data_IF_275622219440
#
_entry.id   IF_275622219440
#
_cell.length_a   1.000
_cell.length_b   1.000
_cell.length_c   1.000
_cell.angle_alpha   90.00
_cell.angle_beta   90.00
_cell.angle_gamma   90.00
#
_symmetry.space_group_name_H-M   'P 1'
#
loop_
_entity.id
_entity.type
_entity.pdbx_description
1 polymer ?
#
# COMPACT_ATOMS: atom_id res chain seq x y z
N UNK A 1 -4.44 18.33 -27.63
CA UNK A 1 -4.53 18.85 -26.65
C UNK A 1 -2.96 20.09 -26.44
N UNK A 2 -3.50 20.97 -25.41
CA UNK A 2 -2.24 22.07 -25.73
C UNK A 2 -1.36 21.61 -24.98
N UNK A 3 0.51 21.85 -24.84
CA UNK A 3 1.09 21.38 -23.99
C UNK A 3 0.40 22.59 -22.85
N UNK A 4 0.09 23.22 -22.44
CA UNK A 4 -0.06 23.50 -21.17
C UNK A 4 -0.68 22.37 -20.06
N UNK A 5 -2.30 21.81 -20.89
CA UNK A 5 -2.94 20.97 -20.08
C UNK A 5 -1.83 19.59 -19.79
N UNK A 6 -0.65 19.73 -20.24
CA UNK A 6 -0.42 18.14 -20.12
C UNK A 6 0.75 18.58 -18.58
N UNK A 7 1.30 19.62 -18.55
CA UNK A 7 1.74 19.96 -16.52
C UNK A 7 0.56 20.22 -16.15
N UNK A 8 -0.80 20.38 -16.08
CA UNK A 8 -1.66 20.25 -15.09
C UNK A 8 -1.82 19.13 -14.58
N UNK A 9 -2.42 18.14 -15.76
CA UNK A 9 -2.35 16.66 -15.66
C UNK A 9 -1.24 15.88 -14.99
N UNK A 10 0.08 16.43 -14.98
CA UNK A 10 1.28 15.65 -14.60
C UNK A 10 1.00 15.80 -12.88
N UNK A 11 0.83 17.43 -12.32
CA UNK A 11 0.53 17.54 -11.59
C UNK A 11 -0.41 17.48 -10.55
N UNK A 12 -1.73 17.19 -11.43
CA UNK A 12 -2.94 16.69 -10.57
C UNK A 12 -2.64 15.30 -9.42
N UNK A 13 -3.20 15.47 -8.32
CA UNK A 13 -2.76 15.02 -6.82
C UNK A 13 -2.84 13.15 -7.74
N UNK A 14 -3.64 12.25 -8.45
CA UNK A 14 -3.53 11.01 -8.51
C UNK A 14 -3.16 10.91 -10.16
N UNK A 15 -2.18 11.71 -10.80
CA UNK A 15 -2.14 11.47 -11.90
C UNK A 15 -1.02 10.78 -12.36
N UNK A 16 0.16 10.30 -11.89
CA UNK A 16 0.84 9.35 -11.16
C UNK A 16 0.51 8.02 -10.57
N UNK A 17 -0.73 8.14 -10.75
CA UNK A 17 -1.07 6.85 -10.36
C UNK A 17 -2.44 5.43 -11.27
N UNK A 18 -1.94 4.60 -11.24
CA UNK A 18 -3.72 3.32 -12.08
C UNK A 18 -4.42 3.50 -10.72
N UNK A 19 -5.66 3.28 -11.57
CA UNK A 19 -6.61 3.13 -10.61
C UNK A 19 -7.79 2.61 -11.34
N UNK A 20 -8.43 2.07 -10.25
CA UNK A 20 -9.51 1.25 -10.78
C UNK A 20 -10.71 1.18 -9.38
N UNK A 21 -12.37 1.03 -10.24
CA UNK A 21 -13.64 1.39 -9.45
C UNK A 21 -13.97 -0.57 -9.14
N UNK A 22 -14.14 -0.79 -8.08
CA UNK A 22 -14.33 -1.97 -7.52
C UNK A 22 -15.44 -1.98 -6.87
N UNK A 23 -16.77 -3.00 -6.99
CA UNK A 23 -17.60 -3.00 -6.08
C UNK A 23 -17.49 -3.76 -4.95
N UNK A 24 -17.76 -4.00 -3.99
CA UNK A 24 -17.27 -4.84 -3.03
C UNK A 24 -18.59 -5.29 -1.97
N UNK A 25 -18.94 -6.47 -2.61
CA UNK A 25 -20.35 -6.69 -2.67
C UNK A 25 -20.19 -7.28 -0.93
N UNK A 26 -19.24 -7.48 -0.44
CA UNK A 26 -19.37 -7.50 1.24
C UNK A 26 -19.80 -6.19 2.21
N UNK A 27 -19.58 -5.28 1.28
CA UNK A 27 -19.56 -3.93 1.94
C UNK A 27 -21.19 -3.23 1.34
N UNK A 28 -22.42 -3.95 1.72
CA UNK A 28 -23.32 -3.19 0.67
C UNK A 28 -23.02 -2.79 -0.15
N UNK A 29 -22.16 -3.41 -1.34
CA UNK A 29 -22.49 -2.88 -3.29
C UNK A 29 -21.73 -1.64 -2.87
N UNK A 30 -20.67 -1.37 -2.09
CA UNK A 30 -20.50 -0.49 -1.84
C UNK A 30 -19.34 -0.27 -2.60
N UNK A 31 -18.78 1.01 -3.88
CA UNK A 31 -18.07 1.49 -4.77
C UNK A 31 -16.60 2.06 -4.16
N UNK A 32 -15.81 1.19 -4.21
CA UNK A 32 -14.01 2.07 -3.97
C UNK A 32 -13.53 2.41 -5.19
N UNK A 33 -12.48 3.10 -5.07
CA UNK A 33 -11.50 3.26 -6.06
C UNK A 33 -10.31 2.62 -4.88
N UNK A 34 -9.52 1.91 -6.10
CA UNK A 34 -8.41 1.76 -5.49
C UNK A 34 -6.86 1.74 -6.50
N UNK A 35 -5.69 2.14 -6.08
CA UNK A 35 -5.38 2.83 -6.78
C UNK A 35 -3.81 1.82 -6.50
N UNK A 36 -2.82 2.12 -7.38
CA UNK A 36 -1.43 1.37 -6.59
C UNK A 36 -0.45 2.64 -5.36
N UNK A 37 -0.14 2.05 -4.87
CA UNK A 37 0.38 1.87 -3.66
C UNK A 37 1.91 3.45 -4.00
N UNK A 38 1.30 4.05 -2.88
CA UNK A 38 2.45 5.74 -3.40
C UNK A 38 4.10 5.17 -2.86
N UNK A 39 4.71 5.89 -3.30
CA UNK A 39 6.32 5.72 -2.73
C UNK A 39 6.55 5.46 -1.53
N UNK A 40 5.76 6.64 -0.54
CA UNK A 40 5.65 6.81 0.36
C UNK A 40 5.31 5.68 1.34
N UNK A 41 4.73 5.08 1.15
CA UNK A 41 3.80 3.93 1.44
C UNK A 41 4.60 2.65 1.62
N UNK A 42 5.34 2.35 0.15
CA UNK A 42 6.31 1.38 -0.11
C UNK A 42 7.46 1.62 1.07
N UNK A 43 7.91 3.26 1.24
CA UNK A 43 8.75 3.23 2.24
C UNK A 43 8.44 2.55 3.85
N UNK A 44 6.93 3.06 3.89
CA UNK A 44 6.63 2.84 5.07
C UNK A 44 6.59 1.40 5.21
N UNK A 45 6.14 0.54 4.36
CA UNK A 45 5.78 -0.68 4.08
C UNK A 45 7.38 -1.50 4.26
N UNK A 46 7.98 -1.15 3.74
CA UNK A 46 9.59 -1.50 4.21
C UNK A 46 10.25 -1.33 5.11
N UNK A 47 9.97 -0.31 6.11
CA UNK A 47 10.61 -0.13 7.34
C UNK A 47 9.87 -1.21 8.42
N UNK A 48 8.45 -1.58 7.99
CA UNK A 48 7.90 -2.74 8.83
C UNK A 48 8.11 -4.08 9.04
N UNK A 49 8.00 -4.36 7.47
CA UNK A 49 8.46 -5.70 6.79
C UNK A 49 9.66 -6.06 6.87
N UNK A 50 10.94 -4.93 6.86
CA UNK A 50 12.06 -5.64 7.10
C UNK A 50 13.05 -4.10 7.78
N UNK A 51 12.85 -3.57 8.83
CA UNK A 51 13.47 -3.07 9.62
C UNK A 51 14.82 -2.92 9.13
N UNK A 52 15.64 -1.96 8.98
CA UNK A 52 17.49 -1.86 8.82
C UNK A 52 17.88 -1.74 10.17
N UNK A 53 18.82 -2.76 10.64
CA UNK A 53 19.33 -2.71 11.29
C UNK A 53 20.65 -1.60 11.39
N UNK A 54 20.59 -1.49 12.74
CA UNK A 54 22.20 -0.43 12.83
C UNK A 54 23.47 -0.94 12.67
N UNK A 55 24.44 -0.64 11.55
CA UNK A 55 26.05 -1.39 11.62
C UNK A 55 26.11 -1.21 13.20
N UNK A 56 26.92 -2.28 13.19
CA UNK A 56 27.78 -2.81 15.09
C UNK A 56 28.98 -1.76 14.33
N UNK A 57 29.59 -1.04 15.56
CA UNK A 57 30.80 -0.38 15.25
C UNK A 57 32.15 -1.43 14.58
N UNK A 58 32.92 -0.73 14.03
CA UNK A 58 33.83 -1.73 13.25
C UNK A 58 34.50 -2.39 13.97
N UNK A 59 34.89 -4.01 14.15
CA UNK A 59 35.63 -4.61 14.64
C UNK A 59 34.75 -5.33 16.35
N UNK A 60 33.15 -5.11 15.57
CA UNK A 60 32.29 -5.67 16.88
C UNK A 60 31.38 -6.77 15.99
N UNK A 61 30.96 -7.76 16.68
CA UNK A 61 30.19 -9.27 15.97
C UNK A 61 28.57 -7.78 16.09
N UNK A 62 27.96 -8.05 14.98
CA UNK A 62 26.56 -7.82 15.24
C UNK A 62 25.73 -8.59 16.27
N UNK A 63 24.83 -7.69 16.64
CA UNK A 63 24.22 -8.42 18.06
C UNK A 63 23.19 -9.30 17.59
N UNK A 64 23.11 -10.72 18.38
CA UNK A 64 22.34 -11.74 17.77
C UNK A 64 20.88 -10.96 17.93
N UNK A 65 20.11 -10.91 16.69
CA UNK A 65 18.82 -10.74 16.92
C UNK A 65 17.52 -11.65 17.17
N UNK A 66 16.66 -11.96 18.09
CA UNK A 66 16.43 -13.16 18.30
C UNK A 66 15.02 -13.17 16.88
N UNK A 67 15.23 -14.81 16.30
CA UNK A 67 13.92 -14.83 15.23
C UNK A 67 12.68 -14.96 15.73
N UNK A 68 12.36 -14.09 14.82
CA UNK A 68 10.64 -14.04 15.14
C UNK A 68 9.46 -15.41 14.81
N UNK A 69 8.47 -15.60 15.28
CA UNK A 69 8.28 -16.45 15.65
C UNK A 69 7.15 -16.55 14.31
N UNK A 70 6.77 -17.75 14.39
CA UNK A 70 5.43 -17.61 12.75
C UNK A 70 4.65 -16.62 12.90
N UNK A 71 4.41 -16.42 14.09
CA UNK A 71 3.21 -15.29 14.56
C UNK A 71 3.40 -13.96 14.05
N UNK A 72 4.47 -13.72 15.20
CA UNK A 72 5.04 -12.11 15.23
C UNK A 72 5.55 -11.75 13.49
N UNK A 73 5.88 -12.81 12.49
CA UNK A 73 6.26 -12.59 11.27
C UNK A 73 4.75 -12.20 10.81
N UNK A 74 3.69 -12.73 11.00
CA UNK A 74 2.63 -12.73 10.10
C UNK A 74 1.56 -11.40 10.99
N UNK A 75 1.82 -11.08 11.70
CA UNK A 75 1.91 -9.86 12.50
C UNK A 75 2.23 -8.54 11.79
N UNK A 76 3.24 -8.73 11.84
CA UNK A 76 4.55 -7.86 11.16
C UNK A 76 4.12 -7.60 9.98
N UNK A 77 3.28 -8.85 8.84
CA UNK A 77 3.21 -8.63 7.41
C UNK A 77 2.04 -8.10 7.35
N UNK A 78 1.08 -8.58 8.28
CA UNK A 78 -0.28 -7.68 8.45
C UNK A 78 -0.12 -6.03 8.70
N UNK A 79 0.76 -5.63 9.85
CA UNK A 79 1.11 -4.30 9.39
C UNK A 79 1.68 -3.44 8.52
N UNK A 80 2.33 -3.71 7.95
CA UNK A 80 2.99 -3.56 6.70
C UNK A 80 1.90 -3.30 5.74
N UNK A 81 1.42 -4.36 4.86
CA UNK A 81 -0.11 -4.44 4.15
C UNK A 81 -1.17 -3.57 4.53
N UNK A 82 -1.42 -3.35 6.13
CA UNK A 82 -2.54 -2.48 6.19
C UNK A 82 -2.02 -1.03 5.99
N UNK A 83 -0.22 -0.57 5.91
CA UNK A 83 0.45 0.64 5.43
C UNK A 83 -0.11 0.72 4.09
N UNK A 84 0.12 0.02 3.22
CA UNK A 84 -0.39 -0.70 1.67
C UNK A 84 -2.14 -0.11 1.48
N UNK A 85 -2.83 -0.44 1.94
CA UNK A 85 -4.26 -0.34 2.21
C UNK A 85 -4.95 0.56 2.72
N UNK A 86 -4.41 1.50 3.73
CA UNK A 86 -4.67 2.75 3.93
C UNK A 86 -4.98 3.30 2.60
N UNK A 87 -3.71 3.59 2.03
CA UNK A 87 -3.16 4.36 0.85
C UNK A 87 -3.56 4.12 -0.37
N UNK A 88 -4.00 3.07 -0.69
CA UNK A 88 -4.37 2.12 -1.67
C UNK A 88 -5.81 3.02 -2.24
N UNK A 89 -7.03 2.89 -1.21
CA UNK A 89 -8.21 3.06 -1.02
C UNK A 89 -8.67 4.27 -1.16
N UNK A 90 -9.76 4.50 -2.09
CA UNK A 90 -10.01 5.74 -2.22
C UNK A 90 -11.78 5.78 -2.46
N UNK A 91 -12.31 6.63 -1.92
CA UNK A 91 -14.05 6.46 -2.45
C UNK A 91 -13.92 7.59 -3.65
N UNK A 92 -15.51 7.22 -4.35
CA UNK A 92 -15.53 7.33 -5.49
C UNK A 92 -15.28 8.82 -5.90
N UNK A 93 -15.34 9.88 -5.01
CA UNK A 93 -14.43 11.29 -5.19
C UNK A 93 -13.13 11.23 -5.05
N UNK A 94 -12.14 10.34 -4.60
CA UNK A 94 -10.64 10.13 -5.01
C UNK A 94 -10.59 10.77 -3.76
N UNK A 95 -11.01 10.52 -2.70
CA UNK A 95 -10.82 10.44 -1.20
C UNK A 95 -10.07 9.47 -0.16
N UNK A 96 -9.09 10.27 0.25
CA UNK A 96 -8.82 8.42 1.83
C UNK A 96 -10.31 8.43 2.45
N UNK A 97 -10.38 6.95 2.52
CA UNK A 97 -11.32 6.26 3.33
C UNK A 97 -10.48 6.21 4.73
N UNK A 98 -9.19 6.28 4.62
CA UNK A 98 -8.59 5.70 6.03
C UNK A 98 -7.64 6.33 5.84
N UNK A 99 -6.85 6.79 6.99
CA UNK A 99 -5.29 7.57 7.18
C UNK A 99 -4.85 7.16 8.43
N UNK A 100 -3.47 7.58 8.86
CA UNK A 100 -2.50 6.42 9.15
C UNK A 100 -3.14 6.73 10.64
N UNK A 101 -3.39 7.60 11.20
CA UNK A 101 -4.52 7.65 12.33
C UNK A 101 -5.51 6.18 12.83
N UNK A 102 -6.14 5.81 11.78
CA UNK A 102 -6.73 4.39 11.63
C UNK A 102 -6.41 3.02 11.24
N UNK A 103 -5.34 3.49 11.81
CA UNK A 103 -4.44 2.19 11.60
C UNK A 103 -4.25 0.91 12.48
N UNK A 104 -5.16 1.43 13.46
CA UNK A 104 -5.70 0.58 14.82
C UNK A 104 -6.55 -0.12 14.76
N UNK A 105 -7.79 0.89 14.20
CA UNK A 105 -8.99 0.43 14.10
C UNK A 105 -9.00 -0.54 12.48
N UNK A 106 -8.18 -0.50 11.67
CA UNK A 106 -7.74 -1.37 10.28
C UNK A 106 -7.37 -2.50 10.80
N UNK A 107 -6.38 -2.73 11.60
CA UNK A 107 -5.18 -3.67 12.21
C UNK A 107 -6.23 -4.42 12.68
N UNK A 108 -7.87 -4.19 14.04
CA UNK A 108 -8.51 -4.65 14.56
C UNK A 108 -9.06 -5.68 13.61
N UNK A 109 -9.73 -4.90 12.52
CA UNK A 109 -10.49 -5.70 11.47
C UNK A 109 -9.83 -6.33 9.75
N UNK A 110 -8.71 -6.22 9.55
CA UNK A 110 -8.24 -6.62 8.98
C UNK A 110 -8.52 -8.34 8.25
N UNK A 111 -8.80 -8.24 7.28
CA UNK A 111 -9.82 -9.80 6.96
C UNK A 111 -9.73 -9.70 5.44
N UNK A 112 -10.19 -11.17 4.53
CA UNK A 112 -9.62 -11.37 3.39
C UNK A 112 -10.61 -10.19 2.33
N UNK A 113 -11.51 -9.79 2.06
CA UNK A 113 -11.89 -8.12 1.92
C UNK A 113 -10.94 -7.46 1.58
N UNK A 114 -10.12 -7.14 2.68
CA UNK A 114 -9.28 -5.65 3.04
C UNK A 114 -7.75 -6.54 1.86
N UNK A 115 -7.24 -7.50 2.37
CA UNK A 115 -6.22 -7.97 1.62
C UNK A 115 -6.81 -8.44 0.43
N UNK A 116 -8.05 -8.95 0.12
CA UNK A 116 -8.29 -9.04 -1.67
C UNK A 116 -8.29 -7.69 -2.44
N UNK A 117 -8.60 -6.59 -1.92
CA UNK A 117 -8.56 -5.25 -2.16
C UNK A 117 -7.37 -4.79 -2.77
N UNK A 118 -6.37 -4.94 -1.87
CA UNK A 118 -4.82 -4.84 -1.66
C UNK A 118 -3.95 -5.14 -3.10
N UNK A 119 -4.34 -6.55 -2.58
CA UNK A 119 -4.24 -7.39 -4.01
C UNK A 119 -4.36 -6.90 -5.43
N UNK A 120 -5.74 -6.53 -5.68
CA UNK A 120 -6.49 -6.18 -6.98
C UNK A 120 -5.63 -4.79 -7.53
N UNK A 121 -5.22 -3.26 -5.99
CA UNK A 121 -4.36 -2.55 -6.35
C UNK A 121 -2.67 -2.98 -6.93
N UNK A 122 -2.48 -3.78 -6.26
CA UNK A 122 -0.59 -4.14 -6.70
C UNK A 122 -0.87 -5.14 -7.94
N UNK A 123 -1.94 -5.75 -8.38
CA UNK A 123 -2.05 -6.04 -9.68
C UNK A 123 -2.15 -5.29 -11.02
N UNK A 124 -2.68 -3.54 -10.61
CA UNK A 124 -2.05 -2.51 -11.61
C UNK A 124 -1.14 -2.39 -11.86
N UNK A 125 -0.02 -2.33 -11.09
CA UNK A 125 1.63 -2.33 -11.05
C UNK A 125 1.81 -3.23 -12.02
N UNK A 126 1.20 -4.81 -11.96
CA UNK A 126 1.73 -5.72 -12.86
C UNK A 126 1.23 -5.60 -14.32
N UNK A 127 -0.18 -4.84 -14.36
CA UNK A 127 -1.10 -4.65 -15.67
C UNK A 127 -0.43 -3.61 -16.57
N UNK A 128 0.58 -2.49 -15.81
CA UNK A 128 1.44 -1.58 -16.03
C UNK A 128 2.95 -2.06 -16.59
N UNK A 129 3.32 -3.16 -16.20
CA UNK A 129 4.60 -3.63 -16.42
C UNK A 129 4.38 -4.59 -17.59
N UNK A 130 3.20 -5.44 -17.71
CA UNK A 130 2.77 -5.92 -18.82
C UNK A 130 2.78 -5.41 -19.89
N UNK A 131 2.48 -4.03 -19.89
CA UNK A 131 1.64 -3.42 -21.08
C UNK A 131 3.45 -2.53 -22.04
N UNK A 132 4.14 -2.60 -20.48
CA UNK A 132 5.55 -1.97 -21.06
C UNK A 132 5.90 -3.21 -22.24
N UNK A 133 5.87 -4.37 -22.25
CA UNK A 133 6.71 -5.40 -22.40
C UNK A 133 6.10 -5.81 -23.92
N UNK A 134 5.16 -5.35 -23.92
CA UNK A 134 4.24 -5.04 -25.35
C UNK A 134 5.16 -3.82 -26.81
#
# INVERSE_FOLDING_TARGET
>A
MSKQNLKALALAPMAGFRKKEVTVPEWENAKVIIREPSAEAWIRWQGIASPEQPKPPEGQEAPEVPELTPSERAFRTMRADITLFIDILLDTDLQYVFTVDDTEQVEAIYGPVHSRLLKQALDLIRDADDAKAK
#
